data_IF_060494338780
#
_entry.id   IF_060494338780
#
_cell.length_a   1.000
_cell.length_b   1.000
_cell.length_c   1.000
_cell.angle_alpha   90.00
_cell.angle_beta   90.00
_cell.angle_gamma   90.00
#
_symmetry.space_group_name_H-M   'P 1'
#
loop_
_entity.id
_entity.type
_entity.pdbx_description
1 polymer ?
#
# COMPACT_ATOMS: atom_id res chain seq x y z
N UNK A 1 -2.50 -18.13 -28.06
CA UNK A 1 -3.62 -17.39 -27.41
C UNK A 1 -5.22 -18.60 -28.19
N UNK A 2 -5.99 -18.45 -26.50
CA UNK A 2 -6.60 -19.41 -26.55
C UNK A 2 -7.69 -18.34 -26.61
N UNK A 3 -8.35 -18.12 -27.87
CA UNK A 3 -9.46 -17.14 -27.84
C UNK A 3 -10.60 -18.14 -27.74
N UNK A 4 -10.97 -19.43 -27.42
CA UNK A 4 -11.97 -20.65 -27.43
C UNK A 4 -12.38 -20.13 -25.73
N UNK A 5 -11.48 -20.12 -24.82
CA UNK A 5 -11.64 -20.46 -23.27
C UNK A 5 -11.98 -18.86 -23.03
N UNK A 6 -13.37 -19.40 -21.49
CA UNK A 6 -13.84 -17.82 -20.68
C UNK A 6 -12.81 -17.17 -20.38
N UNK A 7 -11.98 -15.77 -20.23
CA UNK A 7 -11.37 -15.24 -19.95
C UNK A 7 -11.76 -14.20 -18.54
N UNK A 8 -11.50 -14.57 -17.13
CA UNK A 8 -12.06 -14.09 -16.38
C UNK A 8 -11.19 -13.01 -15.67
N UNK A 9 -10.94 -11.57 -15.41
CA UNK A 9 -10.60 -10.72 -15.00
C UNK A 9 -10.50 -10.16 -13.47
N UNK A 10 -9.61 -10.89 -12.56
CA UNK A 10 -9.84 -10.83 -11.09
C UNK A 10 -9.24 -9.62 -10.74
N UNK A 11 -9.61 -8.58 -10.46
CA UNK A 11 -9.42 -7.14 -10.00
C UNK A 11 -9.03 -7.32 -8.26
N UNK A 12 -7.84 -6.98 -8.24
CA UNK A 12 -7.19 -6.22 -6.70
C UNK A 12 -8.08 -5.22 -6.09
N UNK A 13 -8.49 -4.38 -6.61
CA UNK A 13 -9.33 -3.14 -5.96
C UNK A 13 -11.43 -3.63 -6.01
N UNK A 14 -11.21 -5.18 -6.03
CA UNK A 14 -12.67 -5.48 -6.06
C UNK A 14 -12.58 -6.02 -4.64
N UNK A 15 -11.92 -6.30 -3.69
CA UNK A 15 -11.85 -6.96 -1.75
C UNK A 15 -12.23 -4.71 -1.19
N UNK A 16 -11.61 -4.08 -1.95
CA UNK A 16 -11.81 -2.63 -1.23
C UNK A 16 -13.34 -2.14 -1.79
N UNK A 17 -14.01 -2.28 -2.71
CA UNK A 17 -15.08 -1.35 -3.22
C UNK A 17 -16.18 -0.89 -2.62
N UNK A 18 -16.56 -2.17 -0.96
CA UNK A 18 -17.54 -1.47 -0.04
C UNK A 18 -17.07 -0.16 0.55
N UNK A 19 -15.92 0.41 0.42
CA UNK A 19 -15.45 1.36 1.00
C UNK A 19 -16.33 2.54 1.64
N UNK A 20 -16.93 3.33 2.82
CA UNK A 20 -17.65 4.13 3.12
C UNK A 20 -16.73 5.57 2.31
N UNK A 21 -17.31 6.51 1.61
CA UNK A 21 -16.46 7.92 1.21
C UNK A 21 -15.74 8.33 2.35
N UNK A 22 -16.10 8.19 3.36
CA UNK A 22 -15.02 8.35 4.41
C UNK A 22 -13.76 8.47 4.43
N UNK A 23 -13.64 6.49 3.78
CA UNK A 23 -11.79 6.21 3.96
C UNK A 23 -11.71 6.08 2.21
N UNK A 24 -12.23 6.66 1.21
CA UNK A 24 -12.60 6.10 -0.21
C UNK A 24 -12.32 7.74 -0.44
N UNK A 25 -12.80 9.01 -0.20
CA UNK A 25 -12.67 10.33 -1.19
C UNK A 25 -11.55 11.16 -0.88
N UNK A 26 -10.62 11.83 -1.34
CA UNK A 26 -9.70 12.63 -0.96
C UNK A 26 -10.61 13.86 -0.77
N UNK A 27 -10.04 15.13 -0.21
CA UNK A 27 -10.14 16.28 0.33
C UNK A 27 -10.11 17.58 -1.08
N UNK A 28 -10.33 16.83 -2.08
CA UNK A 28 -10.28 17.81 -3.48
C UNK A 28 -11.69 18.14 -3.93
N UNK A 29 -11.74 19.08 -4.45
CA UNK A 29 -12.70 19.93 -5.34
C UNK A 29 -13.84 18.65 -5.88
N UNK A 30 -15.39 19.05 -5.64
CA UNK A 30 -15.93 18.11 -6.31
C UNK A 30 -15.97 17.66 -7.78
N UNK A 31 -15.64 18.66 -8.37
CA UNK A 31 -15.44 18.36 -10.29
C UNK A 31 -14.04 17.66 -10.46
N UNK A 32 -13.61 17.19 -9.83
CA UNK A 32 -12.14 16.22 -9.85
C UNK A 32 -12.21 15.26 -9.01
N UNK A 33 -13.14 14.96 -7.99
CA UNK A 33 -13.89 13.52 -7.58
C UNK A 33 -14.67 12.97 -8.47
N UNK A 34 -15.39 13.86 -9.43
CA UNK A 34 -16.23 13.09 -10.43
C UNK A 34 -15.59 12.61 -11.32
N UNK A 35 -14.08 13.11 -11.92
CA UNK A 35 -13.68 12.32 -12.82
C UNK A 35 -13.10 10.57 -12.44
N UNK A 36 -13.41 10.42 -11.02
CA UNK A 36 -13.06 8.70 -10.64
C UNK A 36 -11.66 8.92 -9.87
N UNK A 37 -11.46 10.14 -9.12
CA UNK A 37 -10.26 10.45 -8.65
C UNK A 37 -10.91 10.33 -6.83
N UNK A 38 -10.21 9.15 -6.14
CA UNK A 38 -10.45 8.23 -5.00
C UNK A 38 -9.57 7.50 -4.75
N UNK A 39 -9.42 7.15 -3.32
CA UNK A 39 -9.18 5.62 -2.96
C UNK A 39 -9.74 4.58 -3.67
N UNK A 40 -8.69 4.08 -4.15
CA UNK A 40 -9.33 2.27 -4.83
C UNK A 40 -8.83 0.92 -3.94
N UNK A 41 -7.40 1.19 -3.45
CA UNK A 41 -6.74 0.25 -2.82
C UNK A 41 -6.48 -0.78 -4.11
N UNK A 42 -5.65 -1.79 -3.13
CA UNK A 42 -4.82 -2.80 -4.08
C UNK A 42 -4.30 -3.86 -3.33
N UNK A 43 -3.60 -5.14 -3.43
CA UNK A 43 -3.31 -6.53 -3.12
C UNK A 43 -4.85 -6.79 -2.18
N UNK A 44 -6.43 -6.22 -3.27
CA UNK A 44 -7.42 -6.81 -2.47
C UNK A 44 -7.79 -8.66 -2.56
N UNK A 45 -7.37 -8.97 -3.63
CA UNK A 45 -7.00 -10.59 -3.39
C UNK A 45 -6.32 -11.20 -2.48
N UNK A 46 -5.01 -10.94 -2.08
CA UNK A 46 -4.60 -11.17 -1.37
C UNK A 46 -5.12 -11.22 0.44
N UNK A 47 -5.67 -9.83 0.99
CA UNK A 47 -6.65 -9.53 1.89
C UNK A 47 -7.56 -10.53 1.89
N UNK A 48 -8.58 -10.86 0.91
CA UNK A 48 -9.67 -11.66 0.80
C UNK A 48 -9.28 -13.23 1.23
N UNK A 49 -7.98 -13.48 0.64
CA UNK A 49 -7.47 -14.55 0.96
C UNK A 49 -7.10 -15.02 2.56
N UNK A 50 -6.40 -13.80 3.16
CA UNK A 50 -6.55 -13.74 4.71
C UNK A 50 -7.49 -13.96 5.20
N UNK A 51 -8.85 -13.04 4.82
CA UNK A 51 -10.14 -13.44 5.14
C UNK A 51 -10.24 -14.82 5.49
N UNK A 52 -10.10 -15.43 4.13
CA UNK A 52 -10.45 -16.81 3.87
C UNK A 52 -10.08 -17.53 4.65
N UNK A 53 -8.84 -17.87 4.59
CA UNK A 53 -8.71 -18.86 5.86
C UNK A 53 -8.61 -18.04 7.28
N UNK A 54 -8.69 -17.02 7.62
CA UNK A 54 -9.01 -16.63 9.29
C UNK A 54 -10.45 -17.05 9.70
N UNK A 55 -11.41 -17.13 8.34
CA UNK A 55 -13.20 -17.68 8.53
C UNK A 55 -12.99 -19.34 9.02
N UNK A 56 -11.96 -19.94 8.19
CA UNK A 56 -11.97 -21.28 8.25
C UNK A 56 -11.26 -21.82 9.37
N UNK A 57 -9.74 -21.38 9.67
CA UNK A 57 -9.08 -21.90 10.69
C UNK A 57 -9.46 -20.91 12.23
N UNK A 58 -9.70 -19.68 12.13
CA UNK A 58 -9.84 -19.14 13.42
C UNK A 58 -11.18 -18.01 13.62
N UNK A 59 -12.26 -18.83 13.12
CA UNK A 59 -14.11 -18.06 12.55
C UNK A 59 -14.04 -16.97 13.74
N UNK A 60 -13.50 -16.87 15.08
CA UNK A 60 -13.97 -15.93 16.37
C UNK A 60 -13.02 -13.91 15.85
N UNK A 61 -11.65 -14.91 15.30
CA UNK A 61 -10.77 -13.49 15.07
C UNK A 61 -11.84 -13.25 13.53
N UNK A 62 -11.41 -14.09 12.50
CA UNK A 62 -12.34 -13.35 11.22
C UNK A 62 -13.23 -12.45 11.47
N UNK A 63 -14.24 -12.32 12.58
CA UNK A 63 -15.48 -11.30 13.17
C UNK A 63 -14.85 -10.56 13.83
N UNK A 64 -13.52 -10.22 13.90
CA UNK A 64 -12.57 -9.19 14.82
C UNK A 64 -12.30 -7.79 14.15
N UNK A 65 -11.27 -6.83 14.83
CA UNK A 65 -10.67 -5.71 13.94
C UNK A 65 -8.89 -6.25 13.74
N UNK A 66 -8.72 -6.74 12.67
CA UNK A 66 -7.19 -6.95 11.66
C UNK A 66 -6.87 -5.83 11.27
N UNK A 67 -5.57 -5.79 11.22
CA UNK A 67 -4.71 -4.89 10.42
C UNK A 67 -4.06 -6.42 9.99
N UNK A 68 -4.14 -6.26 8.74
CA UNK A 68 -3.40 -7.05 7.38
C UNK A 68 -2.29 -6.43 6.91
N UNK A 69 -1.24 -6.61 6.95
CA UNK A 69 0.12 -6.34 6.02
C UNK A 69 1.02 -7.35 4.99
N UNK A 70 -0.02 -6.74 3.76
CA UNK A 70 0.50 -7.12 3.05
C UNK A 70 2.48 -6.67 2.34
N UNK A 71 3.49 -7.42 2.88
CA UNK A 71 4.78 -6.97 3.18
C UNK A 71 5.68 -7.41 1.76
N UNK A 72 5.64 -6.81 0.55
CA UNK A 72 6.36 -7.73 -0.83
C UNK A 72 7.15 -6.38 -1.48
N UNK A 73 7.60 -6.73 -2.72
CA UNK A 73 7.64 -5.74 -3.52
C UNK A 73 7.45 -4.53 -3.50
N UNK A 74 5.88 -4.80 -3.40
CA UNK A 74 5.04 -3.70 -3.15
C UNK A 74 4.29 -4.19 -1.74
N UNK A 75 3.82 -3.18 -0.91
CA UNK A 75 3.89 -2.81 -0.08
C UNK A 75 2.45 -2.06 0.38
N UNK A 76 1.31 -2.88 1.11
CA UNK A 76 0.29 -2.35 1.90
C UNK A 76 -0.40 -2.76 2.78
N UNK A 77 -1.21 -1.92 3.73
CA UNK A 77 -1.47 -2.35 4.96
C UNK A 77 -3.17 -2.10 4.42
N UNK A 78 -3.84 -2.80 5.50
CA UNK A 78 -5.58 -3.22 4.67
C UNK A 78 -5.64 -3.51 6.44
N UNK A 79 -7.22 -2.26 7.03
CA UNK A 79 -7.55 -2.48 8.17
C UNK A 79 -9.52 -3.22 7.86
N UNK A 80 -9.37 -4.22 8.12
CA UNK A 80 -10.19 -5.60 8.22
C UNK A 80 -11.20 -5.20 9.55
N UNK A 81 -12.91 -4.99 9.52
CA UNK A 81 -13.45 -5.12 10.12
C UNK A 81 -14.81 -5.93 9.81
N UNK A 82 -14.90 -6.96 10.67
CA UNK A 82 -15.85 -8.24 10.20
C UNK A 82 -15.53 -9.07 8.93
N UNK A 83 -14.23 -9.19 8.89
CA UNK A 83 -13.67 -9.75 7.15
C UNK A 83 -14.21 -8.77 6.21
N UNK A 84 -14.46 -7.82 6.41
CA UNK A 84 -14.38 -6.51 5.57
C UNK A 84 -13.14 -5.22 5.73
N UNK A 85 -13.09 -4.97 3.93
CA UNK A 85 -12.16 -3.99 4.14
C UNK A 85 -12.60 -2.81 4.29
N UNK A 86 -12.13 -2.07 5.51
CA UNK A 86 -12.74 -0.78 6.03
C UNK A 86 -11.70 0.44 5.40
N UNK A 87 -10.65 0.32 5.59
CA UNK A 87 -9.16 0.93 5.19
C UNK A 87 -7.88 0.49 4.34
N UNK A 88 -7.23 1.01 3.34
CA UNK A 88 -6.45 0.51 2.85
C UNK A 88 -5.08 1.69 2.68
N UNK A 89 -3.94 1.53 2.52
CA UNK A 89 -2.68 2.10 2.49
C UNK A 89 -2.62 2.98 1.21
N UNK A 90 -3.09 1.59 -0.09
CA UNK A 90 -2.98 2.64 -1.07
C UNK A 90 -4.04 3.33 -1.66
N UNK A 91 -3.77 3.99 -2.59
CA UNK A 91 -4.43 5.25 -3.37
C UNK A 91 -5.48 5.10 -4.38
N UNK A 92 -5.07 5.86 -5.16
CA UNK A 92 -5.91 6.11 -6.30
C UNK A 92 -5.31 4.89 -7.44
N UNK A 93 -3.79 5.08 -6.97
CA UNK A 93 -3.06 4.30 -7.45
C UNK A 93 -2.11 3.32 -6.74
N UNK A 94 -1.25 2.21 -6.73
CA UNK A 94 -0.38 1.58 -6.14
C UNK A 94 0.96 2.40 -5.44
N UNK A 95 1.00 3.60 -5.60
CA UNK A 95 2.15 4.41 -5.19
C UNK A 95 1.72 4.80 -4.07
N UNK A 96 0.62 4.98 -3.52
CA UNK A 96 0.73 5.80 -2.28
C UNK A 96 0.58 4.75 -1.14
N UNK A 97 1.31 5.33 -0.12
CA UNK A 97 0.97 4.32 1.23
C UNK A 97 2.56 3.85 1.41
N UNK A 98 2.47 2.60 1.67
CA UNK A 98 3.91 2.62 2.21
C UNK A 98 5.12 2.93 1.72
N UNK A 99 6.32 3.21 2.22
CA UNK A 99 7.30 3.14 1.07
C UNK A 99 7.53 1.11 0.62
N UNK A 100 7.85 1.30 -0.36
CA UNK A 100 7.97 -0.05 -0.95
C UNK A 100 9.94 -0.37 -1.65
N UNK A 101 9.86 -1.66 -2.31
CA UNK A 101 11.40 -2.17 -2.57
C UNK A 101 11.94 -0.73 -3.74
N UNK A 102 10.84 -0.35 -4.53
CA UNK A 102 11.44 0.71 -5.71
C UNK A 102 10.38 1.94 -5.62
N UNK A 103 9.26 2.34 -4.91
CA UNK A 103 8.27 2.82 -4.90
C UNK A 103 8.32 3.81 -3.93
N UNK A 104 8.00 5.34 -3.83
CA UNK A 104 8.41 6.30 -3.12
C UNK A 104 7.39 6.15 -1.55
N UNK A 105 6.02 5.43 -1.92
CA UNK A 105 4.99 5.42 -0.80
C UNK A 105 4.50 6.78 -0.62
N UNK A 106 3.49 7.38 0.23
CA UNK A 106 3.45 8.88 0.39
C UNK A 106 4.46 9.46 0.54
N UNK A 107 4.28 10.51 -0.30
CA UNK A 107 5.22 11.64 0.08
C UNK A 107 4.53 13.12 -0.48
N UNK A 108 4.86 14.33 -0.01
CA UNK A 108 4.72 15.56 0.30
C UNK A 108 3.99 15.86 -1.79
N UNK A 109 2.95 16.34 -1.89
CA UNK A 109 2.75 17.05 -2.76
C UNK A 109 3.07 18.08 -3.02
N UNK A 110 3.86 19.33 -2.62
CA UNK A 110 4.39 20.53 -2.42
C UNK A 110 5.96 19.89 -3.09
N UNK A 111 6.57 18.33 -2.59
CA UNK A 111 7.71 18.13 -3.21
C UNK A 111 7.51 18.33 -4.44
N UNK A 112 6.74 17.13 -4.61
CA UNK A 112 6.23 17.06 -5.98
C UNK A 112 6.55 18.07 -7.23
N UNK A 113 5.06 18.92 -6.95
CA UNK A 113 5.40 20.32 -7.63
C UNK A 113 6.51 20.80 -7.61
N UNK A 114 7.34 21.16 -6.66
CA UNK A 114 8.91 21.85 -6.88
C UNK A 114 9.55 20.97 -7.42
N UNK A 115 9.47 19.78 -7.31
CA UNK A 115 10.41 18.58 -8.77
C UNK A 115 10.65 19.08 -9.80
N UNK A 116 9.16 19.45 -10.28
CA UNK A 116 8.53 19.21 -11.43
C UNK A 116 8.81 21.27 -12.01
N UNK A 117 8.58 21.67 -11.14
CA UNK A 117 8.42 22.83 -11.60
C UNK A 117 10.11 24.23 -11.20
N UNK A 118 10.23 23.50 -10.03
CA UNK A 118 11.51 24.24 -9.43
C UNK A 118 12.84 23.55 -10.50
N UNK A 119 12.83 22.88 -10.11
CA UNK A 119 14.01 21.67 -9.89
C UNK A 119 14.21 21.20 -11.71
N UNK A 120 13.21 21.52 -12.47
CA UNK A 120 12.78 21.41 -13.94
C UNK A 120 12.79 19.88 -14.57
N UNK A 121 12.52 19.41 -13.42
CA UNK A 121 12.32 17.83 -13.80
C UNK A 121 10.81 17.44 -14.73
N UNK A 122 11.34 16.53 -15.86
CA UNK A 122 10.17 16.46 -16.48
C UNK A 122 9.08 15.18 -15.65
N UNK A 123 7.83 15.28 -15.92
CA UNK A 123 6.81 14.62 -15.23
C UNK A 123 6.94 13.28 -15.87
N UNK A 124 7.39 13.18 -16.70
CA UNK A 124 7.50 11.25 -16.79
C UNK A 124 9.13 10.89 -16.38
N UNK A 125 9.81 11.55 -15.88
CA UNK A 125 11.16 11.38 -15.36
C UNK A 125 10.86 11.55 -13.52
N UNK A 126 9.65 12.15 -13.40
CA UNK A 126 9.63 12.49 -12.10
C UNK A 126 8.80 10.74 -11.79
N UNK A 127 7.39 10.68 -12.50
CA UNK A 127 6.86 9.25 -12.25
C UNK A 127 7.74 8.00 -12.44
N UNK A 128 8.91 8.16 -13.70
CA UNK A 128 9.97 7.22 -13.14
C UNK A 128 10.56 7.40 -11.27
N UNK A 129 11.15 7.84 -11.52
CA UNK A 129 11.47 8.32 -9.95
C UNK A 129 10.92 7.55 -8.93
N UNK A 130 9.42 7.88 -8.96
CA UNK A 130 8.03 7.50 -7.57
C UNK A 130 8.32 5.99 -8.37
N UNK A 131 8.56 5.52 -9.03
CA UNK A 131 8.07 4.07 -9.15
C UNK A 131 9.34 3.20 -9.16
N UNK A 132 10.62 3.46 -9.64
CA UNK A 132 11.53 2.67 -9.99
C UNK A 132 12.72 2.34 -9.15
N UNK A 133 12.76 4.44 -8.61
CA UNK A 133 14.37 4.92 -8.14
C UNK A 133 13.84 5.16 -6.84
N UNK A 134 12.92 4.77 -6.19
CA UNK A 134 12.05 5.25 -4.25
C UNK A 134 12.81 4.22 -3.94
N UNK A 135 12.06 4.21 -2.75
CA UNK A 135 11.90 2.75 -2.12
C UNK A 135 13.08 2.21 -0.89
N UNK A 136 13.43 1.48 -0.73
CA UNK A 136 14.00 0.61 0.08
C UNK A 136 15.25 0.78 -1.01
N UNK A 137 15.25 0.86 -2.21
CA UNK A 137 16.90 1.18 -3.60
C UNK A 137 16.51 2.44 -3.27
N UNK A 138 15.82 3.66 -2.99
CA UNK A 138 16.38 4.64 -3.77
C UNK A 138 17.24 5.39 -2.04
N UNK A 139 16.53 4.69 -0.82
CA UNK A 139 16.89 5.26 0.47
C UNK A 139 18.47 4.57 0.93
N UNK A 140 18.39 3.43 0.68
CA UNK A 140 19.90 2.53 0.47
C UNK A 140 20.67 2.93 -0.27
N UNK A 141 20.28 3.36 -1.65
CA UNK A 141 21.39 3.72 -2.93
C UNK A 141 22.02 1.93 -3.24
N UNK A 142 21.72 0.95 -2.68
CA UNK A 142 22.06 -0.23 -3.03
C UNK A 142 21.33 -1.41 -4.01
N UNK A 143 20.25 -1.70 -3.64
CA UNK A 143 19.15 -2.87 -3.39
C UNK A 143 17.38 -2.75 -3.19
N UNK A 144 16.52 -3.17 -3.57
CA UNK A 144 15.16 -3.15 -2.58
C UNK A 144 14.87 -4.50 -2.39
N UNK A 145 16.14 -5.24 -2.68
CA UNK A 145 16.36 -7.10 -2.03
C UNK A 145 16.35 -7.03 -0.31
N UNK A 146 15.08 -6.97 0.45
CA UNK A 146 15.49 -7.29 1.68
C UNK A 146 16.62 -7.89 2.44
N UNK A 147 16.71 -8.95 2.12
CA UNK A 147 17.88 -9.96 2.65
C UNK A 147 18.77 -9.59 2.22
N UNK A 148 19.71 -8.82 1.26
CA UNK A 148 20.58 -8.39 0.74
C UNK A 148 20.66 -7.28 1.50
N UNK A 149 19.98 -5.84 2.03
CA UNK A 149 20.15 -5.54 2.68
C UNK A 149 20.23 -5.53 4.25
N UNK A 150 19.65 -6.46 5.05
CA UNK A 150 19.64 -7.12 6.08
C UNK A 150 21.05 -7.89 6.66
N UNK A 151 21.71 -8.41 5.82
CA UNK A 151 23.15 -8.79 5.21
C UNK A 151 24.44 -7.54 4.88
N UNK A 152 23.82 -6.51 4.87
CA UNK A 152 24.62 -5.59 3.92
C UNK A 152 24.94 -4.69 5.72
N UNK A 153 26.79 -4.73 5.63
CA UNK A 153 27.35 -3.51 6.48
C UNK A 153 27.07 -2.03 6.20
N UNK A 154 26.36 -1.67 5.83
CA UNK A 154 26.27 -0.12 5.06
C UNK A 154 25.21 0.70 6.31
N UNK A 155 25.77 2.10 6.14
CA UNK A 155 24.70 2.30 7.11
C UNK A 155 23.59 2.48 6.51
N UNK A 156 23.61 2.92 5.14
CA UNK A 156 22.11 3.21 4.22
C UNK A 156 21.23 2.06 4.21
N UNK A 157 21.84 0.79 4.08
CA UNK A 157 20.67 -0.23 4.40
C UNK A 157 19.89 -0.57 5.54
N UNK A 158 20.70 -0.03 6.92
CA UNK A 158 20.51 -0.59 7.86
C UNK A 158 18.88 0.91 8.04
N UNK A 159 19.31 2.13 7.69
CA UNK A 159 18.47 3.15 7.73
C UNK A 159 16.97 2.75 6.84
N UNK A 160 17.43 2.55 5.66
CA UNK A 160 16.47 2.10 4.58
C UNK A 160 15.26 1.32 5.19
N UNK A 161 15.73 0.05 5.96
CA UNK A 161 14.87 -0.81 6.71
C UNK A 161 14.32 -0.50 7.77
N UNK A 162 15.25 0.33 9.04
CA UNK A 162 14.50 0.98 10.03
C UNK A 162 13.48 2.17 9.61
N UNK A 163 13.94 3.04 8.25
CA UNK A 163 12.82 4.00 7.97
C UNK A 163 11.11 2.92 7.62
N UNK A 164 11.52 1.73 7.11
CA UNK A 164 10.14 1.31 6.23
C UNK A 164 9.77 0.52 7.43
N UNK A 165 10.06 -0.14 8.38
CA UNK A 165 9.65 -0.78 9.88
C UNK A 165 8.94 0.27 10.60
N UNK A 166 9.55 1.66 10.54
CA UNK A 166 8.80 2.95 11.84
C UNK A 166 7.94 3.57 10.70
N UNK A 167 7.06 3.39 8.91
CA UNK A 167 6.33 3.91 8.36
C UNK A 167 5.29 2.81 8.22
N UNK A 168 5.77 0.99 8.39
CA UNK A 168 5.01 0.30 8.33
C UNK A 168 4.18 0.40 9.88
N UNK A 169 4.89 0.65 10.87
CA UNK A 169 4.12 1.02 12.17
C UNK A 169 3.42 2.45 12.20
N UNK A 170 3.92 3.17 12.04
CA UNK A 170 3.04 4.55 12.00
C UNK A 170 1.71 4.17 10.97
N UNK A 171 1.76 3.40 9.74
CA UNK A 171 0.54 3.43 8.99
C UNK A 171 -0.53 2.30 9.23
N UNK A 172 0.25 1.20 10.52
CA UNK A 172 -0.92 0.60 11.55
C UNK A 172 -1.43 1.22 12.51
N UNK A 173 -0.98 2.18 12.62
CA UNK A 173 -1.57 3.27 14.22
C UNK A 173 -3.12 3.85 13.40
N UNK A 174 -2.04 4.25 11.92
CA UNK A 174 -4.08 4.92 11.12
C UNK A 174 -5.01 3.47 11.04
N UNK A 175 -4.66 2.55 10.33
CA UNK A 175 -5.20 1.55 10.18
C UNK A 175 -5.97 1.39 11.71
N UNK A 176 -5.40 0.94 12.60
CA UNK A 176 -6.19 0.91 13.92
C UNK A 176 -6.98 1.87 14.55
N UNK A 177 -6.87 3.58 14.29
CA UNK A 177 -7.66 4.30 13.99
C UNK A 177 -9.40 3.99 13.20
N UNK A 178 -9.12 3.56 11.91
CA UNK A 178 -10.31 3.61 11.02
C UNK A 178 -11.11 2.44 11.56
N UNK A 179 -10.66 1.55 12.63
CA UNK A 179 -11.68 0.34 12.75
C UNK A 179 -11.48 0.04 14.13
N UNK A 180 -11.05 1.47 15.02
CA UNK A 180 -11.30 1.30 16.41
C UNK A 180 -10.40 0.18 17.55
N UNK A 181 -8.86 -0.02 17.20
CA UNK A 181 -8.57 -0.90 17.77
C UNK A 181 -7.92 -2.39 17.35
N UNK A 182 -7.33 -3.33 17.55
CA UNK A 182 -6.08 -4.33 16.78
C UNK A 182 -6.68 -5.55 17.56
N UNK A 183 -7.52 -6.72 17.04
CA UNK A 183 -7.28 -7.45 17.49
C UNK A 183 -6.68 -8.62 17.15
N UNK A 184 -5.92 -8.43 15.62
CA UNK A 184 -4.89 -9.01 15.38
C UNK A 184 -4.05 -8.43 14.70
N UNK A 185 -2.83 -8.31 14.29
CA UNK A 185 -2.12 -7.99 13.18
C UNK A 185 -1.25 -9.36 12.34
N UNK A 186 -1.62 -9.20 11.16
CA UNK A 186 -1.47 -10.27 10.26
C UNK A 186 -0.46 -9.92 9.31
N UNK A 187 0.43 -10.40 9.09
CA UNK A 187 1.97 -10.01 8.20
C UNK A 187 1.58 -11.30 7.00
N UNK A 188 1.69 -11.09 6.00
CA UNK A 188 2.10 -11.28 4.90
C UNK A 188 3.05 -11.18 3.43
N UNK A 189 3.16 -11.77 2.51
CA UNK A 189 3.80 -11.45 0.80
C UNK A 189 4.70 -12.07 1.03
N UNK A 190 6.19 -11.33 0.65
CA UNK A 190 7.08 -12.00 0.86
C UNK A 190 8.07 -12.77 1.64
#
# INVERSE_FOLDING_TARGET
>A
MAPEIVHIACFDTSFHAGHDPLFSTYALPQNLRDTGIRRYGFHGLSYEWIVQVLRRDHATLAKGRIIAAHLGNGASLCAIKDGISIDTTMGMTALEGLPMGTRCGTIDPGAIIYMIRDLKIPATEAEHIFYNDSGLKGLSGLTNDVKNLQKSKDPKAAFALNYFALKVSQFMGMMAVAIGGADAIVFTGG
#
